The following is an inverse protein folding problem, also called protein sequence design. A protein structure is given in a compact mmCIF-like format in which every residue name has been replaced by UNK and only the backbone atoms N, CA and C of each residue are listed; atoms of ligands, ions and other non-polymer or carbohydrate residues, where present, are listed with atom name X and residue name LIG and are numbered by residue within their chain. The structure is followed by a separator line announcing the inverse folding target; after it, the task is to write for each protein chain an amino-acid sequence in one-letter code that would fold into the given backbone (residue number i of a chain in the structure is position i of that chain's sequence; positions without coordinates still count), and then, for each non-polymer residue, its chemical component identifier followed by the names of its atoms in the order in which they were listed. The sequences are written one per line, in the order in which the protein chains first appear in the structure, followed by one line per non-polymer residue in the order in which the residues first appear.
data_IF_620854390305
#
_entry.id   IF_620854390305
#
_cell.length_a   1.000
_cell.length_b   1.000
_cell.length_c   1.000
_cell.angle_alpha   90.00
_cell.angle_beta   90.00
_cell.angle_gamma   90.00
#
_symmetry.space_group_name_H-M   'P 1'
#
loop_
_entity.id
_entity.type
_entity.pdbx_description
1 polymer ?
#
# COMPACT_ATOMS: atom_id res chain seq x y z
N UNK A 1 0.47 -5.12 14.98
CA UNK A 1 -0.42 -5.03 13.76
C UNK A 1 -0.55 -3.42 13.06
N UNK A 2 -1.41 -3.00 14.30
CA UNK A 2 -1.90 -1.30 14.32
C UNK A 2 -0.37 -0.56 13.93
N UNK A 3 0.21 -0.94 14.77
CA UNK A 3 1.78 -0.02 14.80
C UNK A 3 2.12 0.21 13.54
N UNK A 4 2.61 -1.44 12.62
CA UNK A 4 3.27 -1.05 12.02
C UNK A 4 2.24 -0.23 10.79
N UNK A 5 0.80 -0.56 10.56
CA UNK A 5 0.11 0.51 9.70
C UNK A 5 0.38 1.70 9.95
N UNK A 6 0.38 2.25 11.50
CA UNK A 6 0.60 3.67 11.67
C UNK A 6 1.94 4.19 11.57
N UNK A 7 3.17 3.32 11.28
CA UNK A 7 4.26 3.66 10.67
C UNK A 7 4.33 4.25 8.82
N UNK A 8 3.59 3.48 8.33
CA UNK A 8 3.01 3.92 6.87
C UNK A 8 3.18 5.81 6.53
N UNK A 9 3.80 5.89 5.26
CA UNK A 9 3.89 7.58 5.30
C UNK A 9 2.83 7.99 4.96
N UNK A 10 2.05 9.29 4.76
CA UNK A 10 0.97 9.51 3.92
C UNK A 10 0.49 8.72 2.45
N UNK A 11 1.87 8.50 1.21
CA UNK A 11 2.16 8.50 0.34
C UNK A 11 1.99 7.13 0.58
N UNK A 12 2.12 6.10 1.85
CA UNK A 12 2.09 4.98 1.54
C UNK A 12 1.10 4.13 1.30
N UNK A 13 0.08 5.06 2.47
CA UNK A 13 -1.37 5.16 3.24
C UNK A 13 -2.18 4.95 1.36
N UNK A 14 -1.47 5.99 0.94
CA UNK A 14 -2.51 6.28 -0.87
C UNK A 14 -2.34 5.42 -1.53
N UNK A 15 -1.00 4.57 -1.94
CA UNK A 15 -0.88 3.49 -2.50
C UNK A 15 -1.70 2.27 -2.08
N UNK A 16 -1.38 1.63 -0.70
CA UNK A 16 -2.25 0.90 -0.45
C UNK A 16 -3.52 0.79 -0.36
N UNK A 17 -4.33 1.88 -0.39
CA UNK A 17 -5.61 2.66 -0.69
C UNK A 17 -6.19 2.02 -2.49
N UNK A 18 -4.60 2.58 -2.92
CA UNK A 18 -5.27 2.32 -4.56
C UNK A 18 -5.29 0.90 -4.73
N UNK A 19 -4.08 0.38 -4.12
CA UNK A 19 -4.06 -1.29 -4.05
C UNK A 19 -5.05 -1.90 -4.00
N UNK A 20 -6.11 -1.89 -2.66
CA UNK A 20 -6.86 -2.17 -2.00
C UNK A 20 -8.84 -1.64 -3.31
N UNK A 21 -8.31 -0.56 -4.19
CA UNK A 21 -9.19 -0.44 -4.91
C UNK A 21 -9.29 -1.20 -6.41
N UNK A 22 -7.97 -1.90 -6.33
CA UNK A 22 -7.84 -2.95 -7.57
C UNK A 22 -7.03 -2.43 -8.33
N UNK A 23 -6.15 -1.17 -8.29
CA UNK A 23 -5.44 -0.87 -9.15
C UNK A 23 -3.92 -1.60 -9.85
N UNK A 24 -3.75 -1.57 -10.70
CA UNK A 24 -2.35 -2.24 -11.12
C UNK A 24 -1.33 -1.02 -10.82
N UNK A 25 -0.03 -1.16 -10.70
CA UNK A 25 0.37 -0.45 -10.37
C UNK A 25 0.90 0.65 -11.84
N UNK A 26 0.59 0.40 -12.76
CA UNK A 26 1.01 1.62 -13.73
C UNK A 26 -0.45 2.79 -13.61
N UNK A 27 -1.62 2.30 -12.98
CA UNK A 27 -2.37 3.40 -12.58
C UNK A 27 -2.43 3.35 -11.11
N UNK A 28 -1.65 3.41 -10.45
CA UNK A 28 -1.31 3.69 -9.22
C UNK A 28 0.05 4.81 -9.44
N UNK A 29 0.70 4.88 -10.28
CA UNK A 29 1.46 5.45 -11.07
C UNK A 29 0.81 6.88 -11.18
N UNK A 30 0.34 6.22 -12.21
CA UNK A 30 -0.29 7.50 -13.23
C UNK A 30 -1.17 8.59 -11.58
N UNK A 31 -2.18 7.89 -10.64
CA UNK A 31 -3.14 8.62 -9.85
C UNK A 31 -2.00 9.28 -8.95
N UNK A 32 -0.58 8.93 -8.69
CA UNK A 32 0.30 9.33 -7.77
C UNK A 32 1.38 10.30 -8.33
N UNK A 33 1.22 10.03 -10.01
CA UNK A 33 2.57 11.02 -10.55
C UNK A 33 3.63 10.33 -10.48
N UNK A 34 3.51 9.13 -10.40
CA UNK A 34 5.09 8.23 -9.98
C UNK A 34 4.55 7.37 -11.49
N UNK A 35 6.19 6.51 -11.24
CA UNK A 35 6.60 5.77 -12.38
C UNK A 35 5.94 4.64 -11.64
N UNK A 36 5.41 3.03 -12.77
CA UNK A 36 5.16 1.95 -12.23
C UNK A 36 6.65 1.33 -11.38
N UNK A 37 7.95 1.21 -11.50
CA UNK A 37 8.77 0.59 -10.83
C UNK A 37 9.13 1.24 -9.60
N UNK A 38 8.42 2.66 -9.37
CA UNK A 38 8.96 3.44 -8.27
C UNK A 38 7.64 2.97 -6.97
N UNK A 39 6.18 3.14 -7.98
CA UNK A 39 5.41 2.22 -7.34
C UNK A 39 5.97 0.54 -6.24
N UNK A 40 6.33 0.49 -7.29
CA UNK A 40 7.09 -1.19 -6.90
C UNK A 40 7.82 -1.60 -5.75
N UNK A 41 8.92 0.16 -5.87
CA UNK A 41 9.69 0.12 -4.58
C UNK A 41 8.76 0.61 -3.40
N UNK A 42 7.62 1.61 -3.40
CA UNK A 42 6.81 1.76 -1.98
C UNK A 42 6.13 0.57 -1.82
N UNK A 43 5.90 -0.24 -2.54
CA UNK A 43 4.54 -1.41 -2.00
C UNK A 43 5.73 -2.67 -1.42
N UNK A 44 7.25 -2.46 -1.69
CA UNK A 44 8.41 -3.58 -1.19
C UNK A 44 7.99 -2.75 0.45
N UNK A 45 8.37 -1.51 0.68
CA UNK A 45 8.77 -1.27 1.72
C UNK A 45 7.30 -1.16 2.83
N UNK A 46 6.29 -1.22 2.01
CA UNK A 46 4.58 -1.40 2.64
C UNK A 46 4.98 -2.59 3.22
N UNK A 47 5.22 -4.06 2.21
CA UNK A 47 5.30 -4.66 2.77
C UNK A 47 6.15 -5.42 4.06
N UNK A 48 7.62 -5.11 3.81
CA UNK A 48 8.50 -4.79 4.73
C UNK A 48 7.73 -4.39 6.37
N UNK A 49 7.24 -2.86 5.91
CA UNK A 49 6.74 -2.70 7.04
C UNK A 49 5.51 -3.61 7.84
N UNK A 50 4.36 -3.96 7.20
CA UNK A 50 3.39 -4.86 7.47
C UNK A 50 3.72 -6.34 7.48
N UNK A 51 4.95 -6.82 7.45
CA UNK A 51 5.51 -8.04 7.45
C UNK A 51 4.72 -9.20 6.53
N UNK A 52 4.33 -8.57 5.61
CA UNK A 52 3.88 -9.45 4.82
C UNK A 52 4.02 -9.08 3.00
N UNK A 53 4.44 -10.42 2.48
CA UNK A 53 4.43 -10.18 1.24
C UNK A 53 3.13 -10.93 0.12
N UNK A 54 1.90 -10.63 1.00
CA UNK A 54 1.10 -11.30 -0.55
C UNK A 54 -0.07 -9.68 -0.07
N UNK A 55 -0.38 -9.35 -1.13
CA UNK A 55 -1.21 -8.62 -1.72
C UNK A 55 -2.29 -8.47 -1.13
N UNK A 56 -3.09 -9.43 -1.07
CA UNK A 56 -3.84 -9.52 -0.32
C UNK A 56 -4.72 -9.54 1.18
N UNK A 57 -3.30 -10.15 1.35
CA UNK A 57 -3.00 -9.95 3.11
C UNK A 57 -2.89 -8.49 3.34
N UNK A 58 -1.95 -7.66 2.72
CA UNK A 58 -1.57 -6.07 2.93
C UNK A 58 -2.38 -5.39 3.13
N UNK A 59 -3.80 -5.78 1.97
CA UNK A 59 -4.97 -5.18 1.96
C UNK A 59 -6.07 -5.10 3.20
N UNK A 60 -6.03 -6.49 3.38
CA UNK A 60 -7.00 -6.77 4.48
C UNK A 60 -6.54 -6.32 5.81
N UNK A 61 -4.85 -6.19 6.04
CA UNK A 61 -4.21 -5.65 7.43
C UNK A 61 -4.63 -4.06 7.20
N UNK A 62 -4.52 -3.39 6.35
CA UNK A 62 -5.05 -2.23 5.73
C UNK A 62 -6.21 -1.84 6.18
N UNK A 63 -7.62 -2.71 5.77
CA UNK A 63 -9.16 -2.68 6.31
C UNK A 63 -9.06 -2.74 7.85
N UNK A 64 -8.57 -3.90 8.01
CA UNK A 64 -8.56 -4.16 9.46
C UNK A 64 -8.38 -3.11 10.86
N UNK A 65 -6.81 -2.15 10.02
CA UNK A 65 -6.37 -1.26 10.86
C UNK A 65 -7.40 0.17 10.72
N UNK A 66 -7.82 0.46 9.54
CA UNK A 66 -9.50 1.63 9.18
C UNK A 66 -8.17 2.62 8.64
N UNK A 67 -7.15 2.53 8.04
CA UNK A 67 -6.40 2.78 7.00
C UNK A 67 -7.36 3.14 5.59
N UNK A 68 -7.62 1.54 5.08
CA UNK A 68 -8.52 1.49 4.04
C UNK A 68 -10.09 1.16 4.56
N UNK A 69 -10.97 1.94 3.86
CA UNK A 69 -12.53 2.03 4.27
C UNK A 69 -12.94 1.38 3.51
#
# INVERSE_FOLDING_TARGET
MEEAVGELSARERDILRLVADGHTNEEIGEKVDLSALTVKSHLARITRKLGTGDRAHMVALGIRSGVIN
#
